data_IF_583585569670
#
_entry.id   IF_583585569670
#
_cell.length_a   1.000
_cell.length_b   1.000
_cell.length_c   1.000
_cell.angle_alpha   90.00
_cell.angle_beta   90.00
_cell.angle_gamma   90.00
#
_symmetry.space_group_name_H-M   'P 1'
#
loop_
_entity.id
_entity.type
_entity.pdbx_description
1 polymer ?
#
# COMPACT_ATOMS: atom_id res chain seq x y z
N UNK A 1 30.50 10.74 0.88
CA UNK A 1 31.30 9.67 0.24
C UNK A 1 29.81 8.33 0.13
N UNK A 2 29.77 7.90 -0.89
CA UNK A 2 28.91 6.92 -1.53
C UNK A 2 29.19 5.49 -0.82
N UNK A 3 28.10 4.68 -0.38
CA UNK A 3 28.24 3.74 0.43
C UNK A 3 29.08 2.25 0.11
N UNK A 4 29.19 2.02 -1.03
CA UNK A 4 30.30 1.47 -2.02
C UNK A 4 31.56 2.03 -1.77
N UNK A 5 31.87 3.20 -2.01
CA UNK A 5 33.24 3.74 -1.42
C UNK A 5 33.61 3.59 -0.42
N UNK A 6 32.55 3.50 0.56
CA UNK A 6 33.27 3.07 2.08
C UNK A 6 33.48 1.49 2.53
N UNK A 7 32.53 0.70 1.95
CA UNK A 7 32.63 -0.26 1.34
C UNK A 7 34.59 -1.01 1.44
N UNK A 8 34.45 -0.59 0.16
CA UNK A 8 35.88 -0.41 -0.85
C UNK A 8 36.96 0.04 0.29
N UNK A 9 36.92 1.42 1.19
CA UNK A 9 38.27 2.05 1.53
C UNK A 9 37.86 1.02 2.73
N UNK A 10 37.33 0.63 3.40
CA UNK A 10 37.07 -0.18 4.81
C UNK A 10 37.70 -1.86 4.13
N UNK A 11 37.67 -2.36 3.08
CA UNK A 11 38.15 -3.56 2.55
C UNK A 11 39.60 -3.20 2.90
N UNK A 12 40.21 -1.78 2.28
CA UNK A 12 41.64 -1.86 2.32
C UNK A 12 42.51 -1.83 4.00
N UNK A 13 41.80 -1.32 4.98
CA UNK A 13 41.64 -1.07 6.33
C UNK A 13 41.95 -2.55 6.79
N UNK A 14 40.56 -3.56 6.27
CA UNK A 14 41.24 -4.90 6.65
C UNK A 14 41.52 -6.02 5.84
N UNK A 15 42.60 -5.29 5.07
CA UNK A 15 43.52 -5.69 4.04
C UNK A 15 44.95 -5.59 5.44
N UNK A 16 45.45 -4.12 5.69
CA UNK A 16 46.36 -3.81 6.32
C UNK A 16 46.31 -4.20 8.04
N UNK A 17 44.98 -4.06 8.52
CA UNK A 17 44.99 -4.58 9.97
C UNK A 17 44.17 -5.59 10.42
N UNK A 18 45.00 -6.22 10.84
CA UNK A 18 44.11 -7.89 11.64
C UNK A 18 43.54 -7.68 12.92
N UNK A 19 42.20 -7.57 12.91
CA UNK A 19 41.22 -7.59 14.30
C UNK A 19 40.60 -8.81 14.44
N UNK A 20 40.02 -9.14 15.23
CA UNK A 20 38.99 -10.25 15.71
C UNK A 20 37.89 -9.36 15.63
N UNK A 21 37.19 -10.12 14.47
CA UNK A 21 35.14 -9.69 14.08
C UNK A 21 34.63 -9.78 15.39
N UNK A 22 34.39 -8.83 15.81
CA UNK A 22 33.03 -9.09 16.60
C UNK A 22 31.72 -9.86 16.53
N UNK A 23 31.10 -10.44 16.64
CA UNK A 23 29.74 -11.14 16.18
C UNK A 23 29.01 -10.29 16.01
N UNK A 24 28.68 -9.02 16.76
CA UNK A 24 27.84 -7.93 16.72
C UNK A 24 28.14 -7.11 15.77
N UNK A 25 29.80 -6.53 14.62
CA UNK A 25 30.00 -5.56 13.71
C UNK A 25 30.09 -4.85 14.23
N UNK A 26 30.27 -4.03 15.91
CA UNK A 26 30.15 -2.98 16.23
C UNK A 26 31.88 -2.54 15.95
N UNK A 27 32.95 -3.27 15.66
CA UNK A 27 34.28 -2.83 15.10
C UNK A 27 34.00 -1.82 13.45
N UNK A 28 33.31 -3.23 12.59
CA UNK A 28 33.25 -2.54 11.87
C UNK A 28 32.85 -1.31 11.84
N UNK A 29 31.67 -1.15 12.08
CA UNK A 29 30.81 0.15 12.43
C UNK A 29 31.78 1.39 12.68
N UNK A 30 32.69 1.01 13.66
CA UNK A 30 33.29 2.34 14.52
C UNK A 30 34.54 2.43 13.19
N UNK A 31 34.63 1.52 12.34
CA UNK A 31 35.74 1.91 11.56
C UNK A 31 35.07 2.76 10.00
N UNK A 32 33.57 2.09 9.76
CA UNK A 32 33.09 3.19 8.47
C UNK A 32 33.01 4.26 9.14
N UNK A 33 32.74 4.66 10.72
CA UNK A 33 32.40 6.59 10.90
C UNK A 33 33.71 6.93 10.85
N UNK A 34 34.72 6.11 11.43
CA UNK A 34 36.09 6.59 11.71
C UNK A 34 36.65 7.22 10.19
N UNK A 35 36.25 6.29 8.66
CA UNK A 35 36.92 6.21 7.54
C UNK A 35 35.89 7.63 7.33
N UNK A 36 34.35 7.54 7.84
CA UNK A 36 33.47 8.70 7.27
C UNK A 36 33.71 10.30 7.47
N UNK A 37 34.46 10.27 8.93
CA UNK A 37 34.91 11.05 9.39
C UNK A 37 36.51 11.92 9.19
N UNK A 38 37.12 10.70 9.00
CA UNK A 38 38.68 11.28 7.65
C UNK A 38 37.96 11.95 6.94
N UNK A 39 37.44 11.03 5.75
CA UNK A 39 36.89 11.92 4.59
C UNK A 39 36.08 13.72 4.68
N UNK A 40 35.35 13.63 5.83
CA UNK A 40 34.42 14.69 5.69
C UNK A 40 35.40 15.72 5.99
N UNK A 41 35.96 15.66 6.97
CA UNK A 41 37.39 16.65 7.52
C UNK A 41 38.60 16.77 6.64
N UNK A 42 39.06 16.16 6.07
CA UNK A 42 39.86 16.38 4.67
C UNK A 42 39.54 16.96 3.64
N UNK A 43 38.50 16.48 3.09
CA UNK A 43 37.43 17.23 2.18
C UNK A 43 37.20 18.95 2.66
N UNK A 44 37.22 19.29 3.76
CA UNK A 44 36.66 20.62 4.30
C UNK A 44 38.00 21.26 4.40
N UNK A 45 39.12 20.75 4.88
CA UNK A 45 41.05 21.26 5.09
C UNK A 45 40.73 21.60 3.63
N UNK A 46 40.61 20.85 3.05
CA UNK A 46 41.25 20.65 1.81
C UNK A 46 40.50 22.22 0.70
N UNK A 47 38.80 22.35 1.24
CA UNK A 47 38.37 23.23 1.18
C UNK A 47 39.13 24.72 1.36
N UNK A 48 38.65 24.62 2.46
CA UNK A 48 39.39 26.15 3.09
C UNK A 48 40.56 26.52 2.71
N UNK A 49 41.93 25.58 2.25
CA UNK A 49 42.86 25.65 1.54
C UNK A 49 42.87 26.33 0.69
N UNK A 50 41.66 26.23 -0.35
CA UNK A 50 42.50 26.26 -1.53
C UNK A 50 40.80 27.12 -2.73
N UNK A 51 40.03 27.22 -1.67
CA UNK A 51 38.86 28.28 -2.04
C UNK A 51 39.39 29.63 -1.18
N UNK A 52 39.00 30.51 -2.28
CA UNK A 52 38.96 32.16 -2.06
C UNK A 52 37.88 33.02 -2.08
N UNK A 53 37.53 33.60 -1.14
CA UNK A 53 35.98 34.43 -1.16
C UNK A 53 35.90 34.91 -1.99
N UNK A 54 36.90 35.87 -2.16
CA UNK A 54 37.47 37.23 -3.38
C UNK A 54 37.47 36.66 -4.75
N UNK A 55 37.42 35.46 -4.91
CA UNK A 55 37.90 34.89 -6.44
C UNK A 55 36.17 34.04 -6.79
N UNK A 56 36.07 34.85 -8.06
CA UNK A 56 34.84 34.44 -8.64
C UNK A 56 34.88 32.41 -8.93
N UNK A 57 33.74 32.36 -8.81
CA UNK A 57 33.36 30.90 -8.70
C UNK A 57 34.22 29.73 -9.95
N UNK A 58 33.98 30.69 -11.29
CA UNK A 58 35.10 29.90 -12.24
C UNK A 58 36.77 30.25 -12.03
N UNK A 59 37.17 30.99 -11.26
CA UNK A 59 38.49 31.31 -10.84
C UNK A 59 38.97 30.15 -9.58
N UNK A 60 37.63 30.10 -8.78
CA UNK A 60 37.49 28.95 -8.10
C UNK A 60 38.15 27.63 -8.37
N UNK A 61 37.14 27.40 -9.74
CA UNK A 61 36.88 26.13 -10.43
C UNK A 61 38.58 26.05 -10.51
N UNK A 62 39.40 26.66 -11.34
CA UNK A 62 40.79 26.69 -12.30
C UNK A 62 41.41 26.20 -11.24
N UNK A 63 41.51 26.95 -9.65
CA UNK A 63 42.42 26.13 -8.46
C UNK A 63 42.42 25.10 -7.98
N UNK A 64 41.86 23.77 -8.95
CA UNK A 64 41.76 22.44 -8.42
C UNK A 64 42.86 21.70 -7.96
N UNK A 65 42.42 21.00 -7.30
CA UNK A 65 44.06 20.24 -6.63
C UNK A 65 44.29 19.25 -8.01
N UNK A 66 45.55 19.12 -7.53
CA UNK A 66 46.30 18.48 -8.49
C UNK A 66 45.75 16.69 -8.77
N UNK A 67 45.26 16.01 -7.62
CA UNK A 67 44.89 15.05 -7.47
C UNK A 67 42.99 14.61 -7.51
N UNK A 68 42.35 16.03 -7.73
CA UNK A 68 41.09 15.48 -7.69
C UNK A 68 40.56 15.55 -9.26
N UNK A 69 39.57 15.20 -9.99
CA UNK A 69 39.25 15.37 -11.39
C UNK A 69 38.56 16.62 -11.22
N UNK A 70 38.45 17.74 -12.30
CA UNK A 70 38.07 18.73 -12.40
C UNK A 70 36.84 18.80 -12.13
N UNK A 71 35.64 17.77 -12.83
CA UNK A 71 34.05 17.32 -12.48
C UNK A 71 33.95 17.44 -11.25
N UNK A 72 34.69 16.65 -10.78
CA UNK A 72 34.46 16.12 -9.13
C UNK A 72 35.10 18.19 -8.59
N UNK A 73 35.81 18.28 -8.57
CA UNK A 73 36.05 19.73 -8.21
C UNK A 73 34.80 20.83 -8.12
N UNK A 74 34.17 20.91 -9.58
CA UNK A 74 33.57 21.65 -9.62
C UNK A 74 31.71 21.29 -8.75
N UNK A 75 31.57 20.03 -8.68
CA UNK A 75 30.25 19.84 -8.25
C UNK A 75 30.63 19.83 -7.00
N UNK A 76 31.89 19.51 -5.94
CA UNK A 76 32.03 19.78 -5.09
C UNK A 76 31.45 21.33 -4.36
N UNK A 77 31.79 22.56 -5.44
CA UNK A 77 31.99 23.74 -5.11
C UNK A 77 30.69 24.17 -5.31
N UNK A 78 29.88 23.62 -6.15
CA UNK A 78 28.33 24.04 -5.80
C UNK A 78 27.27 23.42 -5.40
N UNK A 79 28.04 22.02 -4.96
CA UNK A 79 27.34 21.78 -3.44
C UNK A 79 27.68 22.53 -2.50
N UNK A 80 28.77 23.58 -2.31
CA UNK A 80 28.81 24.17 -0.77
C UNK A 80 27.81 25.57 -0.79
N UNK A 81 28.02 25.84 -2.09
CA UNK A 81 27.44 27.30 -2.22
C UNK A 81 25.95 26.77 -2.45
N UNK A 82 25.30 25.48 -2.41
CA UNK A 82 23.72 25.31 -1.70
C UNK A 82 23.35 25.22 -0.71
N UNK A 83 25.08 24.82 -0.16
CA UNK A 83 24.56 24.61 1.50
C UNK A 83 24.87 26.00 2.13
N UNK A 84 25.40 26.54 1.56
CA UNK A 84 25.32 27.93 1.85
C UNK A 84 24.22 28.94 1.99
N UNK A 85 23.38 28.39 0.85
CA UNK A 85 21.84 29.35 0.31
C UNK A 85 20.88 28.45 1.68
N UNK A 86 21.49 27.48 1.72
CA UNK A 86 20.43 26.69 3.20
C UNK A 86 20.63 26.72 4.46
N UNK A 87 21.69 28.01 4.65
CA UNK A 87 22.21 28.34 5.98
C UNK A 87 21.38 29.74 6.04
N UNK A 88 21.31 30.29 4.90
CA UNK A 88 20.98 31.79 4.89
C UNK A 88 19.32 31.77 4.70
N UNK A 89 18.83 30.43 4.13
CA UNK A 89 17.72 30.41 4.07
C UNK A 89 16.68 29.67 5.62
N UNK A 90 17.73 29.29 6.47
CA UNK A 90 17.29 28.63 7.41
C UNK A 90 17.50 29.88 8.42
N UNK A 91 17.83 30.81 8.31
CA UNK A 91 18.40 32.33 9.01
C UNK A 91 16.83 33.52 8.76
N UNK A 92 16.42 32.56 7.12
CA UNK A 92 15.01 33.76 7.36
C UNK A 92 14.02 32.87 7.59
N UNK A 93 13.93 31.73 8.65
CA UNK A 93 13.17 31.09 9.03
C UNK A 93 12.47 31.46 10.43
N UNK A 94 11.30 32.67 10.44
CA UNK A 94 11.12 33.55 11.60
C UNK A 94 9.38 32.60 11.96
N UNK A 95 9.59 31.58 11.67
CA UNK A 95 7.95 30.80 12.51
C UNK A 95 9.01 29.24 12.89
N UNK A 96 9.34 29.36 14.20
CA UNK A 96 10.03 27.76 14.80
C UNK A 96 8.73 27.72 14.97
N UNK A 97 7.87 25.94 14.43
CA UNK A 97 7.11 25.31 14.82
C UNK A 97 7.08 24.58 15.82
N UNK A 98 6.21 24.43 17.20
CA UNK A 98 6.23 23.79 18.72
C UNK A 98 5.70 22.57 18.08
N UNK A 99 5.04 21.87 17.08
CA UNK A 99 5.33 20.61 17.09
C UNK A 99 6.38 19.41 17.05
N UNK A 100 6.41 18.90 18.01
CA UNK A 100 7.67 17.82 17.93
C UNK A 100 7.72 17.19 16.47
N UNK A 101 8.44 16.17 16.60
CA UNK A 101 7.92 15.46 15.22
C UNK A 101 6.80 15.03 14.48
N UNK A 102 5.81 14.83 15.38
CA UNK A 102 4.42 14.41 15.14
C UNK A 102 4.12 15.74 14.14
N UNK A 103 3.69 15.13 12.26
CA UNK A 103 3.30 15.97 11.76
C UNK A 103 1.79 16.36 11.89
N UNK A 104 1.90 17.41 11.10
CA UNK A 104 0.80 18.03 11.35
C UNK A 104 -0.98 17.60 11.15
N UNK A 105 -0.90 16.95 9.54
CA UNK A 105 -2.03 15.79 9.41
C UNK A 105 -2.45 14.76 11.05
N UNK A 106 -1.50 14.69 11.41
CA UNK A 106 -2.16 13.46 13.28
C UNK A 106 -2.18 14.39 14.48
N UNK A 107 -2.12 15.92 14.07
CA UNK A 107 -2.36 16.42 15.20
C UNK A 107 -3.90 17.17 14.98
N UNK A 108 -4.00 17.18 14.10
CA UNK A 108 -5.43 17.63 13.26
C UNK A 108 -6.42 16.44 13.74
N UNK A 109 -6.12 15.28 13.79
CA UNK A 109 -6.56 14.12 14.04
C UNK A 109 -6.44 13.93 15.41
N UNK A 110 -6.19 13.93 16.27
CA UNK A 110 -5.80 14.06 17.61
C UNK A 110 -7.09 14.61 18.25
N UNK A 111 -7.04 15.80 17.10
CA UNK A 111 -8.34 17.05 18.25
C UNK A 111 -9.49 16.37 18.20
N UNK A 112 -9.90 15.56 17.29
CA UNK A 112 -11.26 14.75 17.21
C UNK A 112 -12.24 15.60 16.22
N UNK A 113 -12.15 16.95 15.64
CA UNK A 113 -12.53 17.77 14.99
C UNK A 113 -11.86 18.38 14.02
N UNK A 114 -13.08 18.57 12.79
CA UNK A 114 -11.91 19.22 11.45
C UNK A 114 -11.58 20.72 12.34
N UNK A 115 -10.84 20.51 11.97
CA UNK A 115 -9.99 21.97 11.87
C UNK A 115 -9.47 22.91 11.14
N UNK A 116 -9.61 24.07 10.91
CA UNK A 116 -9.02 24.80 10.01
C UNK A 116 -7.42 25.19 9.81
N UNK A 117 -7.43 25.70 8.59
CA UNK A 117 -5.68 26.00 8.36
C UNK A 117 -5.25 26.75 9.44
N UNK A 118 -6.04 27.34 9.38
CA UNK A 118 -5.49 29.29 10.54
C UNK A 118 -5.36 28.13 11.98
N UNK A 119 -6.54 27.33 12.41
CA UNK A 119 -6.25 26.85 14.08
C UNK A 119 -5.42 25.93 14.01
N UNK A 120 -5.26 25.41 12.85
CA UNK A 120 -4.18 24.15 13.06
C UNK A 120 -2.68 25.10 13.11
N UNK A 121 -2.21 26.01 12.10
CA UNK A 121 -1.18 26.70 12.08
C UNK A 121 -0.96 27.54 14.18
N UNK A 122 -1.78 28.49 14.93
CA UNK A 122 -2.02 28.69 15.81
C UNK A 122 -1.40 27.59 16.92
N UNK A 123 -2.31 26.34 16.78
CA UNK A 123 -2.06 25.38 17.86
C UNK A 123 -0.15 24.67 17.67
N UNK A 124 0.42 24.92 16.69
CA UNK A 124 1.51 24.66 16.04
C UNK A 124 2.44 25.97 16.66
N UNK A 125 1.96 27.01 16.54
CA UNK A 125 3.01 28.10 16.95
C UNK A 125 3.05 28.45 18.64
N UNK A 126 1.91 28.08 18.94
CA UNK A 126 1.96 27.98 20.40
C UNK A 126 2.75 26.96 21.47
N UNK A 127 3.19 26.99 22.76
CA UNK A 127 3.57 26.64 23.61
C UNK A 127 2.81 25.55 24.55
N UNK A 128 3.07 24.63 24.76
CA UNK A 128 2.60 23.90 25.86
C UNK A 128 1.31 25.20 26.92
N UNK A 129 2.13 25.87 27.44
CA UNK A 129 1.55 26.92 28.11
C UNK A 129 0.71 27.96 27.77
N UNK A 130 0.41 27.79 26.21
CA UNK A 130 -0.86 28.81 25.99
C UNK A 130 0.15 30.09 25.26
N UNK A 131 1.59 30.19 25.62
CA UNK A 131 2.42 31.44 24.87
C UNK A 131 2.78 31.33 23.48
N UNK A 132 2.61 32.38 22.61
CA UNK A 132 3.43 32.25 21.41
C UNK A 132 5.02 31.86 21.15
N UNK A 133 5.66 31.45 20.14
CA UNK A 133 7.17 31.13 20.20
C UNK A 133 7.84 32.41 20.43
N UNK A 134 7.46 33.64 19.98
CA UNK A 134 8.02 34.62 19.44
C UNK A 134 6.91 35.94 19.01
N UNK A 135 7.43 36.88 18.71
CA UNK A 135 6.48 38.06 18.26
C UNK A 135 5.58 38.19 17.34
N UNK A 136 6.56 37.55 16.53
CA UNK A 136 5.92 37.30 15.08
C UNK A 136 4.89 36.99 14.92
N UNK A 137 5.22 35.69 15.35
CA UNK A 137 4.41 34.41 15.58
C UNK A 137 3.00 34.78 16.11
N UNK A 138 2.80 36.02 17.22
CA UNK A 138 1.53 36.06 17.87
C UNK A 138 1.12 37.06 16.96
N UNK A 139 1.78 38.09 16.33
CA UNK A 139 0.96 39.29 15.62
C UNK A 139 0.29 38.21 14.47
N UNK A 140 0.78 37.08 13.48
CA UNK A 140 -0.33 36.24 12.64
C UNK A 140 -0.63 35.92 13.28
N UNK A 141 -1.11 34.75 14.41
CA UNK A 141 -2.06 34.41 15.22
C UNK A 141 -3.23 34.95 15.39
N UNK A 142 -2.56 36.45 15.89
CA UNK A 142 -3.84 37.45 16.17
C UNK A 142 -4.58 38.00 14.93
N UNK A 143 -3.93 37.94 13.93
CA UNK A 143 -4.32 38.26 12.45
C UNK A 143 -5.14 37.10 12.13
N UNK A 144 -5.26 36.05 12.14
CA UNK A 144 -6.06 34.49 12.08
C UNK A 144 -7.04 34.61 12.73
N UNK A 145 -7.08 35.30 14.14
CA UNK A 145 -8.18 35.15 14.91
C UNK A 145 -8.70 36.49 14.91
N UNK A 146 -8.46 37.42 14.33
CA UNK A 146 -9.44 38.51 13.85
C UNK A 146 -10.28 38.56 12.59
N UNK A 147 -9.17 37.89 11.75
CA UNK A 147 -9.98 37.57 10.32
C UNK A 147 -11.14 36.25 10.15
N UNK A 148 -11.15 35.47 11.29
CA UNK A 148 -12.02 34.25 11.61
C UNK A 148 -12.97 34.95 12.80
N UNK A 149 -12.72 35.95 13.24
CA UNK A 149 -13.65 36.11 14.27
C UNK A 149 -15.34 37.57 12.87
N UNK A 150 -14.51 38.28 12.20
CA UNK A 150 -15.05 39.35 11.23
C UNK A 150 -15.79 37.86 9.92
N UNK A 151 -15.26 37.29 9.68
CA UNK A 151 -15.48 35.93 8.66
C UNK A 151 -15.48 34.37 9.23
N UNK A 152 -16.77 34.47 9.66
CA UNK A 152 -16.97 32.86 10.06
C UNK A 152 -16.45 31.84 8.99
N UNK A 153 -16.86 31.81 7.19
CA UNK A 153 -16.67 31.28 6.83
C UNK A 153 -15.03 31.09 6.01
N UNK A 154 -13.88 31.98 6.67
CA UNK A 154 -12.28 31.84 6.69
C UNK A 154 -11.91 30.79 6.86
N UNK A 155 -12.46 30.36 8.35
CA UNK A 155 -12.13 29.04 8.90
C UNK A 155 -11.92 27.70 8.12
N UNK A 156 -12.57 27.70 7.02
CA UNK A 156 -13.12 26.71 5.97
C UNK A 156 -12.21 26.69 5.05
N UNK A 157 -11.32 25.26 4.47
CA UNK A 157 -10.46 25.12 3.60
C UNK A 157 -10.88 25.52 2.15
N UNK A 158 -10.03 26.82 2.01
CA UNK A 158 -9.77 27.45 0.61
C UNK A 158 -8.76 28.37 0.37
N UNK A 159 -8.73 28.11 -0.79
CA UNK A 159 -7.48 29.19 -1.73
C UNK A 159 -7.20 30.45 -0.62
N UNK A 160 -8.08 31.17 -0.05
CA UNK A 160 -8.33 32.03 0.55
C UNK A 160 -8.82 32.32 1.91
N UNK A 161 -8.83 31.00 2.37
CA UNK A 161 -8.78 30.83 3.70
C UNK A 161 -7.84 31.89 4.98
N UNK A 162 -8.17 31.81 6.39
CA UNK A 162 -7.37 32.86 7.10
C UNK A 162 -6.07 32.80 7.32
N UNK A 163 -5.28 31.34 6.94
CA UNK A 163 -4.07 31.38 6.91
C UNK A 163 -3.43 32.05 5.26
N UNK A 164 -4.00 32.05 4.59
CA UNK A 164 -3.71 32.47 3.20
C UNK A 164 -3.89 34.05 2.87
N UNK A 165 -5.05 34.60 4.22
CA UNK A 165 -4.74 35.91 3.85
C UNK A 165 -3.93 36.64 4.60
N UNK A 166 -3.46 36.04 6.07
CA UNK A 166 -2.24 37.10 6.41
C UNK A 166 -0.85 36.34 6.25
N UNK A 167 -0.41 35.20 5.51
CA UNK A 167 0.62 34.72 5.17
C UNK A 167 1.02 34.95 3.57
N UNK A 168 -0.25 35.47 2.80
CA UNK A 168 -0.09 35.78 1.70
C UNK A 168 -0.43 34.24 1.06
N UNK A 169 -0.72 34.66 -1.03
CA UNK A 169 -1.03 33.44 -1.81
C UNK A 169 0.05 32.36 -1.43
N UNK A 170 -0.79 31.27 -1.74
CA UNK A 170 -0.04 29.52 -1.88
C UNK A 170 1.14 29.74 -2.91
N UNK A 171 2.02 29.16 -2.69
CA UNK A 171 3.37 28.91 -3.95
C UNK A 171 2.86 27.77 -4.58
N UNK A 172 3.58 27.79 -5.99
CA UNK A 172 3.29 26.60 -6.89
C UNK A 172 4.00 25.36 -6.70
N UNK A 173 3.14 24.32 -5.68
CA UNK A 173 4.29 23.19 -5.53
C UNK A 173 4.05 22.68 -3.67
N UNK A 174 3.52 23.93 -2.85
CA UNK A 174 3.32 24.00 -1.62
C UNK A 174 2.52 24.39 -1.27
N UNK A 175 1.50 23.50 -0.51
CA UNK A 175 0.75 24.78 0.40
C UNK A 175 1.09 24.42 1.86
N UNK A 176 0.54 26.06 2.42
CA UNK A 176 0.64 26.40 3.80
C UNK A 176 -0.13 25.56 4.79
N UNK A 177 0.62 24.77 5.88
CA UNK A 177 0.04 24.37 6.64
C UNK A 177 -0.28 22.82 6.81
N UNK A 178 -0.20 22.36 5.55
CA UNK A 178 -0.54 20.74 5.45
C UNK A 178 1.04 19.94 5.36
N UNK A 179 2.22 20.39 5.35
CA UNK A 179 3.02 19.37 5.37
C UNK A 179 3.62 19.21 4.13
N UNK A 180 4.58 18.24 4.16
CA UNK A 180 5.31 18.55 2.38
C UNK A 180 5.02 17.44 1.58
N UNK A 181 5.23 17.83 0.32
CA UNK A 181 4.35 17.30 -0.48
C UNK A 181 2.84 17.54 -1.24
N UNK A 182 2.08 18.19 -0.46
CA UNK A 182 0.87 19.20 -0.43
C UNK A 182 0.80 20.16 -2.06
N UNK A 183 0.21 20.13 -3.07
CA UNK A 183 0.80 21.14 -3.83
C UNK A 183 -0.70 21.71 -4.33
N UNK A 184 -0.72 23.25 -4.48
CA UNK A 184 -2.04 23.89 -4.83
C UNK A 184 -2.85 23.33 -5.66
N UNK A 185 -2.16 22.44 -7.06
CA UNK A 185 -3.24 22.29 -7.55
C UNK A 185 -3.85 20.80 -7.38
N UNK A 186 -3.18 20.12 -6.23
CA UNK A 186 -4.42 18.71 -5.79
C UNK A 186 -5.53 19.53 -4.22
N UNK A 187 -4.64 20.46 -3.93
CA UNK A 187 -5.51 20.92 -2.59
C UNK A 187 -6.59 21.94 -2.82
N UNK A 188 -6.36 22.79 -3.55
CA UNK A 188 -7.68 24.01 -4.44
C UNK A 188 -7.91 23.30 -5.60
N UNK A 189 -8.32 22.20 -6.37
CA UNK A 189 -9.00 21.96 -7.61
C UNK A 189 -10.12 22.71 -7.67
N UNK A 190 -10.74 24.03 -8.07
CA UNK A 190 -11.74 23.98 -8.84
C UNK A 190 -11.70 23.46 -10.25
N UNK A 191 -12.47 22.77 -10.14
CA UNK A 191 -13.02 21.78 -11.32
C UNK A 191 -13.95 23.02 -12.15
N UNK A 192 -13.30 23.44 -12.95
CA UNK A 192 -14.16 23.67 -14.16
C UNK A 192 -14.72 22.58 -14.66
N UNK A 193 -15.66 22.36 -14.98
CA UNK A 193 -17.04 21.58 -14.99
C UNK A 193 -17.22 19.83 -13.98
N UNK A 194 -18.04 20.21 -12.93
CA UNK A 194 -17.86 19.02 -12.46
C UNK A 194 -19.84 18.39 -13.27
N UNK A 195 -19.98 19.10 -14.39
CA UNK A 195 -21.33 18.65 -15.07
C UNK A 195 -21.13 17.22 -15.76
N UNK A 196 -19.87 16.56 -15.92
CA UNK A 196 -19.47 15.09 -16.88
C UNK A 196 -19.10 14.38 -16.10
N UNK A 197 -18.50 14.07 -15.21
CA UNK A 197 -17.77 13.48 -14.90
C UNK A 197 -18.15 12.98 -13.06
N UNK A 198 -19.16 13.98 -12.91
CA UNK A 198 -19.99 13.47 -11.48
C UNK A 198 -21.26 12.35 -11.80
N UNK A 199 -21.83 12.59 -13.09
CA UNK A 199 -23.02 11.86 -13.48
C UNK A 199 -22.16 10.44 -13.57
N UNK A 200 -21.32 10.53 -14.58
CA UNK A 200 -20.14 9.37 -15.00
C UNK A 200 -20.19 8.35 -13.61
N UNK A 201 -19.59 9.16 -12.74
CA UNK A 201 -19.22 8.18 -11.47
C UNK A 201 -20.54 7.51 -10.62
N UNK A 202 -21.60 8.42 -10.77
CA UNK A 202 -22.71 7.98 -10.12
C UNK A 202 -23.27 6.79 -10.62
N UNK A 203 -23.37 6.91 -12.29
CA UNK A 203 -23.96 5.94 -13.16
C UNK A 203 -22.98 4.93 -13.24
N UNK A 204 -21.75 4.55 -12.85
CA UNK A 204 -20.68 3.48 -12.75
C UNK A 204 -20.93 3.06 -11.10
N UNK A 205 -21.50 3.55 -10.04
CA UNK A 205 -21.82 3.20 -9.03
C UNK A 205 -22.98 2.29 -9.03
N UNK A 206 -23.94 2.92 -9.88
CA UNK A 206 -25.53 2.51 -9.77
C UNK A 206 -25.22 1.24 -10.79
N UNK A 207 -24.53 1.06 -11.79
CA UNK A 207 -24.42 -0.26 -12.30
C UNK A 207 -23.44 -1.31 -11.37
N UNK A 208 -22.67 -0.65 -10.28
CA UNK A 208 -21.42 -1.74 -10.17
C UNK A 208 -23.02 -1.87 -8.86
N UNK A 209 -23.73 -1.48 -8.49
CA UNK A 209 -24.58 -1.86 -7.46
C UNK A 209 -25.66 -3.08 -7.84
N UNK A 210 -26.10 -2.70 -9.01
CA UNK A 210 -26.94 -3.87 -10.10
C UNK A 210 -26.12 -5.06 -10.21
N UNK A 211 -24.88 -5.02 -11.15
CA UNK A 211 -23.90 -6.10 -11.01
C UNK A 211 -23.82 -6.85 -9.72
N UNK A 212 -23.53 -6.50 -8.57
CA UNK A 212 -23.54 -7.04 -7.05
C UNK A 212 -24.90 -7.73 -6.61
N UNK A 213 -26.29 -7.16 -7.33
CA UNK A 213 -27.53 -7.93 -6.85
C UNK A 213 -27.38 -9.19 -7.89
N UNK A 214 -27.24 -9.08 -9.29
CA UNK A 214 -27.32 -9.71 -10.26
C UNK A 214 -26.39 -10.83 -9.66
N UNK A 215 -25.26 -10.84 -8.92
CA UNK A 215 -24.46 -11.80 -9.13
C UNK A 215 -24.89 -12.65 -7.20
N UNK A 216 -25.07 -11.74 -7.10
CA UNK A 216 -25.89 -12.35 -5.22
C UNK A 216 -27.24 -13.35 -5.83
N UNK A 217 -27.51 -12.88 -6.77
CA UNK A 217 -28.77 -13.62 -6.90
C UNK A 217 -28.59 -15.00 -7.65
N UNK A 218 -27.69 -14.79 -8.62
CA UNK A 218 -26.85 -16.11 -9.69
C UNK A 218 -26.34 -17.14 -8.52
N UNK A 219 -25.15 -16.62 -7.53
CA UNK A 219 -24.52 -17.77 -6.69
C UNK A 219 -25.68 -18.04 -5.70
N UNK A 220 -26.75 -17.72 -5.72
CA UNK A 220 -28.22 -18.32 -4.43
C UNK A 220 -28.76 -19.72 -5.57
N UNK A 221 -28.79 -19.25 -7.04
CA UNK A 221 -29.77 -20.26 -7.84
C UNK A 221 -28.46 -21.45 -7.99
N UNK A 222 -27.12 -20.48 -8.12
CA UNK A 222 -25.95 -22.01 -8.07
C UNK A 222 -25.89 -22.66 -6.67
N UNK A 223 -26.59 -22.27 -5.82
CA UNK A 223 -26.57 -23.09 -4.76
C UNK A 223 -27.74 -24.05 -4.74
N UNK A 224 -28.94 -23.70 -4.89
CA UNK A 224 -30.11 -24.73 -4.85
C UNK A 224 -29.81 -25.58 -5.91
N UNK A 225 -28.99 -25.93 -7.29
CA UNK A 225 -28.85 -26.29 -8.10
C UNK A 225 -27.78 -27.62 -7.51
N UNK A 226 -26.89 -27.11 -6.89
CA UNK A 226 -25.86 -28.07 -5.92
C UNK A 226 -26.63 -28.58 -4.87
N UNK A 227 -27.39 -27.75 -4.33
CA UNK A 227 -28.75 -29.23 -3.43
C UNK A 227 -29.45 -29.98 -4.07
N UNK A 228 -30.11 -29.75 -5.25
CA UNK A 228 -30.65 -30.56 -5.64
C UNK A 228 -30.23 -31.54 -6.56
N UNK A 229 -28.72 -31.38 -7.03
CA UNK A 229 -28.05 -32.66 -7.56
C UNK A 229 -27.36 -33.65 -6.67
N UNK A 230 -27.33 -33.24 -5.52
CA UNK A 230 -26.52 -34.03 -4.36
C UNK A 230 -27.80 -34.36 -4.35
N UNK A 231 -29.22 -34.12 -4.08
CA UNK A 231 -30.30 -35.15 -3.72
C UNK A 231 -30.57 -35.96 -4.72
N UNK A 232 -30.43 -35.64 -5.69
CA UNK A 232 -30.89 -36.65 -7.08
C UNK A 232 -29.70 -38.11 -7.49
N UNK A 233 -28.31 -37.40 -6.75
CA UNK A 233 -27.38 -38.09 -6.67
C UNK A 233 -27.82 -39.48 -5.68
N UNK A 234 -28.19 -38.98 -4.33
CA UNK A 234 -28.01 -39.90 -3.49
C UNK A 234 -29.49 -40.64 -3.92
N UNK A 235 -30.53 -40.41 -4.54
CA UNK A 235 -31.56 -41.09 -4.84
C UNK A 235 -31.04 -42.29 -5.84
N UNK A 236 -30.25 -41.67 -7.36
CA UNK A 236 -29.88 -42.89 -8.36
C UNK A 236 -28.93 -43.70 -7.31
N UNK A 237 -28.16 -43.70 -6.23
CA UNK A 237 -27.26 -44.63 -5.78
C UNK A 237 -27.80 -45.19 -4.66
N UNK A 238 -29.16 -45.25 -4.17
CA UNK A 238 -30.05 -45.88 -3.58
C UNK A 238 -30.87 -46.84 -4.79
N UNK A 239 -31.23 -46.20 -5.46
CA UNK A 239 -31.59 -47.18 -6.85
C UNK A 239 -30.91 -48.10 -7.39
N UNK A 240 -29.33 -47.54 -7.50
CA UNK A 240 -28.64 -48.48 -7.64
C UNK A 240 -28.35 -49.68 -6.51
N UNK A 241 -28.13 -49.58 -5.14
CA UNK A 241 -28.09 -50.89 -3.94
C UNK A 241 -29.05 -51.43 -4.52
N UNK A 242 -30.35 -50.86 -4.25
CA UNK A 242 -31.50 -51.90 -4.10
C UNK A 242 -31.64 -53.06 -5.52
N UNK A 243 -31.05 -52.07 -6.65
CA UNK A 243 -31.34 -53.15 -8.03
C UNK A 243 -29.80 -54.12 -7.66
N UNK A 244 -28.95 -53.84 -6.94
CA UNK A 244 -27.79 -55.16 -6.92
C UNK A 244 -28.47 -55.66 -5.51
N UNK A 245 -28.86 -55.95 -4.65
CA UNK A 245 -29.98 -56.63 -3.84
C UNK A 245 -30.48 -57.23 -4.53
N UNK A 246 -31.60 -57.32 -5.39
CA UNK A 246 -32.34 -57.71 -5.99
C UNK A 246 -31.63 -58.89 -7.13
N UNK A 247 -30.83 -58.40 -7.36
CA UNK A 247 -29.97 -59.09 -8.42
C UNK A 247 -29.17 -60.51 -7.70
N UNK A 248 -29.07 -60.11 -6.59
CA UNK A 248 -28.37 -60.82 -5.01
C UNK A 248 -29.36 -61.90 -5.15
N UNK A 249 -30.66 -61.44 -4.83
CA UNK A 249 -31.79 -62.67 -4.62
C UNK A 249 -31.80 -62.89 -6.06
N UNK A 250 -32.18 -62.82 -7.26
CA UNK A 250 -32.32 -63.78 -8.45
C UNK A 250 -31.62 -64.82 -8.31
N UNK A 251 -30.15 -64.87 -8.38
CA UNK A 251 -28.90 -65.25 -8.07
C UNK A 251 -29.12 -66.16 -7.50
N UNK A 252 -29.44 -65.90 -6.00
CA UNK A 252 -29.70 -67.21 -5.22
C UNK A 252 -31.06 -67.74 -5.09
N UNK A 253 -31.89 -67.51 -6.18
CA UNK A 253 -33.10 -68.68 -6.44
C UNK A 253 -32.61 -68.92 -7.30
N UNK A 254 -32.34 -68.96 -8.15
CA UNK A 254 -31.48 -69.54 -9.42
C UNK A 254 -30.50 -70.50 -9.21
N UNK A 255 -29.83 -70.07 -8.34
CA UNK A 255 -28.63 -71.60 -7.47
C UNK A 255 -29.52 -72.68 -6.73
N UNK A 256 -30.48 -71.98 -5.89
CA UNK A 256 -31.87 -72.96 -5.46
C UNK A 256 -32.08 -73.68 -5.96
N UNK A 257 -33.01 -73.57 -7.11
CA UNK A 257 -33.95 -74.27 -8.65
C UNK A 257 -32.93 -74.78 -8.74
N UNK A 258 -31.67 -74.88 -8.99
CA UNK A 258 -30.50 -75.59 -9.90
C UNK A 258 -30.04 -77.11 -8.94
N UNK A 259 -30.13 -76.48 -7.71
CA UNK A 259 -29.98 -77.45 -6.60
C UNK A 259 -31.38 -78.65 -6.90
N UNK A 260 -32.69 -77.92 -6.40
CA UNK A 260 -33.87 -78.65 -6.61
C UNK A 260 -33.74 -80.04 -7.49
N UNK A 261 -33.69 -79.42 -8.76
CA UNK A 261 -33.42 -80.05 -9.89
C UNK A 261 -32.71 -81.18 -10.14
N UNK A 262 -31.56 -80.87 -9.26
CA UNK A 262 -30.14 -82.06 -9.52
C UNK A 262 -30.88 -83.31 -8.36
N UNK A 263 -31.69 -82.88 -7.35
CA UNK A 263 -31.92 -83.72 -6.54
C UNK A 263 -33.46 -84.52 -6.99
N UNK A 264 -34.18 -84.23 -7.83
CA UNK A 264 -35.20 -84.86 -8.58
C UNK A 264 -34.75 -85.76 -9.90
N UNK A 265 -33.51 -85.49 -9.77
CA UNK A 265 -33.45 -86.49 -11.30
C UNK A 265 -33.81 -86.42 -12.13
N UNK A 266 -33.69 -84.51 -12.81
CA UNK A 266 -34.32 -84.19 -14.25
C UNK A 266 -35.92 -84.21 -14.61
N UNK A 267 -36.46 -85.28 -13.80
CA UNK A 267 -37.81 -85.45 -13.33
C UNK A 267 -38.75 -84.27 -13.56
N UNK A 268 -38.90 -83.08 -14.08
CA UNK A 268 -39.72 -82.10 -14.07
C UNK A 268 -41.55 -82.37 -14.52
N UNK A 269 -42.03 -81.75 -13.97
CA UNK A 269 -43.88 -81.77 -14.46
C UNK A 269 -43.84 -80.97 -16.27
N UNK A 270 -44.26 -81.40 -16.94
CA UNK A 270 -44.36 -80.70 -18.47
C UNK A 270 -45.34 -79.22 -18.51
N UNK A 271 -45.57 -79.05 -17.53
CA UNK A 271 -46.20 -77.75 -17.08
C UNK A 271 -45.30 -76.65 -16.81
N UNK A 272 -44.20 -76.95 -16.28
CA UNK A 272 -42.78 -75.95 -16.17
C UNK A 272 -42.04 -76.40 -16.72
N UNK A 273 -41.62 -77.17 -17.89
CA UNK A 273 -41.06 -76.88 -19.04
C UNK A 273 -41.38 -76.33 -20.08
N UNK A 274 -42.43 -76.15 -20.37
CA UNK A 274 -42.98 -75.11 -21.33
C UNK A 274 -43.26 -73.77 -20.52
N UNK A 275 -42.92 -73.05 -19.19
CA UNK A 275 -43.07 -72.02 -18.78
C UNK A 275 -41.41 -71.72 -18.84
N UNK A 276 -40.52 -72.45 -18.31
CA UNK A 276 -38.74 -72.41 -18.64
C UNK A 276 -38.29 -71.71 -20.29
N UNK A 277 -38.93 -72.18 -20.85
CA UNK A 277 -38.42 -72.34 -22.10
C UNK A 277 -39.65 -71.12 -23.00
N UNK A 278 -40.37 -70.44 -22.44
CA UNK A 278 -41.30 -68.62 -22.89
C UNK A 278 -40.25 -67.99 -21.79
N UNK A 279 -39.56 -67.88 -20.84
CA UNK A 279 -38.90 -67.28 -20.03
C UNK A 279 -37.34 -66.91 -21.01
N UNK A 280 -37.13 -67.94 -21.49
CA UNK A 280 -35.33 -67.75 -22.15
C UNK A 280 -35.77 -66.92 -23.76
N UNK A 281 -37.16 -66.85 -23.83
CA UNK A 281 -37.55 -66.48 -25.61
C UNK A 281 -37.77 -65.03 -25.22
N UNK A 282 -37.79 -63.86 -23.84
CA UNK A 282 -37.76 -62.86 -23.65
C UNK A 282 -36.63 -61.91 -24.26
N UNK A 283 -36.56 -61.03 -24.79
CA UNK A 283 -35.79 -60.46 -24.93
C UNK A 283 -35.31 -59.10 -24.02
N UNK A 284 -34.06 -59.17 -23.39
CA UNK A 284 -33.62 -58.44 -22.56
C UNK A 284 -33.24 -57.05 -23.67
N UNK A 285 -34.23 -55.95 -23.51
CA UNK A 285 -34.53 -54.48 -23.12
C UNK A 285 -33.11 -53.91 -23.46
N UNK A 286 -32.32 -54.14 -24.10
CA UNK A 286 -30.70 -53.10 -24.08
C UNK A 286 -30.81 -51.67 -23.58
N UNK A 287 -30.85 -50.63 -22.79
CA UNK A 287 -30.44 -49.68 -22.79
C UNK A 287 -30.17 -48.53 -23.92
N UNK A 288 -31.07 -47.20 -24.16
CA UNK A 288 -31.13 -46.38 -24.83
C UNK A 288 -30.51 -45.36 -23.87
N UNK A 289 -29.28 -44.60 -24.77
CA UNK A 289 -28.40 -43.43 -24.19
C UNK A 289 -29.61 -42.34 -23.45
#
# INVERSE_FOLDING_TARGET
MRKASKEHAYDHVKRVFHYEDDKKGWIKLGILQRIGSCWRNSRNHLFHKVYDEELTFEQNIKRKPARIEANHWKKFLQYRRSVEKNTVNRSKQQYTHTGSSKMMARKRHEEGRPIGRGEGWTMSHKKKNGKYMNEEARLVGEAIELIESQDPSSKEFSQNDSLAQVLGKEHPGRVCGLGIGTCPSRCFRNIPEQSDYGVQIEEYQMEIVKLKVEAAELKAEAAELKTAAAEEKAKRQRMETEVVEEKAKIQTMGNLLTYVIQQQGGNLPPEIVADLDSLRSAPTSSHAR
#
